data_IF_944333740011
#
_entry.id   IF_944333740011
#
_cell.length_a   1.000
_cell.length_b   1.000
_cell.length_c   1.000
_cell.angle_alpha   90.00
_cell.angle_beta   90.00
_cell.angle_gamma   90.00
#
_symmetry.space_group_name_H-M   'P 1'
#
loop_
_entity.id
_entity.type
_entity.pdbx_description
1 polymer ?
#
# COMPACT_ATOMS: atom_id res chain seq x y z
N UNK A 1 -53.90 27.92 35.11
CA UNK A 1 -52.50 27.81 35.47
C UNK A 1 -52.38 26.54 34.48
N UNK A 2 -51.39 26.98 33.39
CA UNK A 2 -51.49 25.96 32.16
C UNK A 2 -50.34 24.68 32.27
N UNK A 3 -51.18 23.59 32.32
CA UNK A 3 -50.03 22.13 32.55
C UNK A 3 -49.99 22.17 30.69
N UNK A 4 -48.24 23.15 30.39
CA UNK A 4 -47.87 22.83 29.46
C UNK A 4 -47.50 21.32 29.15
N UNK A 5 -48.60 20.53 28.19
CA UNK A 5 -48.43 19.61 27.22
C UNK A 5 -46.91 19.58 26.35
N UNK A 6 -45.60 19.73 26.50
CA UNK A 6 -44.61 19.40 25.70
C UNK A 6 -44.88 18.29 24.70
N UNK A 7 -45.97 18.53 23.97
CA UNK A 7 -46.24 17.71 22.47
C UNK A 7 -44.77 17.76 21.54
N UNK A 8 -44.38 16.93 22.34
CA UNK A 8 -43.14 16.49 21.19
C UNK A 8 -43.03 15.08 20.32
N UNK A 9 -43.95 16.14 19.64
CA UNK A 9 -44.46 15.24 18.45
C UNK A 9 -43.09 14.89 17.27
N UNK A 10 -41.97 14.92 17.69
CA UNK A 10 -41.03 14.22 16.66
C UNK A 10 -40.06 13.31 17.71
N UNK A 11 -40.24 12.15 18.33
CA UNK A 11 -39.43 11.50 19.14
C UNK A 11 -38.67 10.29 17.96
N UNK A 12 -38.12 10.59 17.07
CA UNK A 12 -37.40 9.85 15.99
C UNK A 12 -35.96 9.25 16.34
N UNK A 13 -35.94 8.75 17.79
CA UNK A 13 -34.85 7.81 17.74
C UNK A 13 -34.85 6.44 17.40
N UNK A 14 -34.81 7.22 15.66
CA UNK A 14 -34.69 5.73 14.62
C UNK A 14 -33.40 5.64 14.66
N UNK A 15 -32.13 4.38 14.77
CA UNK A 15 -30.90 4.09 14.75
C UNK A 15 -30.79 3.86 13.48
N UNK A 16 -29.37 4.40 13.08
CA UNK A 16 -29.01 3.65 11.94
C UNK A 16 -27.72 2.68 12.41
N UNK A 17 -28.46 1.33 12.62
CA UNK A 17 -27.71 0.17 12.98
C UNK A 17 -26.48 -0.38 12.26
N UNK A 18 -26.59 -0.40 10.86
CA UNK A 18 -25.66 -0.64 10.09
C UNK A 18 -24.56 0.26 9.73
N UNK A 19 -24.94 1.48 10.21
CA UNK A 19 -23.82 2.89 10.12
C UNK A 19 -23.18 2.51 11.36
N UNK A 20 -23.87 2.59 12.43
CA UNK A 20 -23.15 2.06 14.14
C UNK A 20 -22.94 0.54 14.16
N UNK A 21 -23.14 -0.30 13.93
CA UNK A 21 -22.26 -1.38 13.90
C UNK A 21 -21.42 -1.14 12.53
N UNK A 22 -21.11 -0.42 11.72
CA UNK A 22 -19.63 -0.61 10.97
C UNK A 22 -18.43 0.53 11.39
N UNK A 23 -19.05 1.37 12.59
CA UNK A 23 -18.29 2.66 13.24
C UNK A 23 -17.68 1.40 14.28
N UNK A 24 -18.63 0.44 15.08
CA UNK A 24 -18.66 0.01 16.47
C UNK A 24 -17.36 -1.48 16.08
N UNK A 25 -17.93 -1.77 15.01
CA UNK A 25 -17.05 -3.05 14.63
C UNK A 25 -15.66 -2.72 13.83
N UNK A 26 -15.59 -1.77 13.41
CA UNK A 26 -14.32 -1.54 12.43
C UNK A 26 -14.80 -1.80 11.33
N UNK A 27 -16.10 -1.69 10.92
CA UNK A 27 -16.04 -2.23 9.36
C UNK A 27 -15.48 -1.08 7.95
N UNK A 28 -14.42 -1.75 7.10
CA UNK A 28 -13.68 -1.01 6.39
C UNK A 28 -14.73 0.00 5.60
N UNK A 29 -14.84 1.34 5.14
CA UNK A 29 -15.34 2.08 4.31
C UNK A 29 -15.89 1.67 2.93
N UNK A 30 -14.86 0.54 2.40
CA UNK A 30 -15.11 -0.18 1.10
C UNK A 30 -16.08 -0.91 1.18
N UNK A 31 -16.28 -1.77 2.11
CA UNK A 31 -17.14 -2.59 2.62
C UNK A 31 -18.40 -1.92 2.61
N UNK A 32 -18.75 -0.75 2.82
CA UNK A 32 -20.48 -0.27 3.72
C UNK A 32 -20.97 -0.35 1.97
N UNK A 33 -22.45 -0.56 2.32
CA UNK A 33 -23.12 -0.92 0.77
C UNK A 33 -23.82 0.62 0.37
N UNK A 34 -23.81 1.51 1.48
CA UNK A 34 -24.89 2.68 1.68
C UNK A 34 -23.99 4.32 2.46
N UNK A 35 -24.58 5.24 2.37
CA UNK A 35 -24.37 6.29 3.57
C UNK A 35 -25.69 6.25 3.81
N UNK A 36 -25.84 7.64 4.31
CA UNK A 36 -26.98 7.83 5.18
C UNK A 36 -27.24 9.63 5.08
N UNK A 37 -26.68 10.25 4.05
CA UNK A 37 -27.28 11.16 3.83
C UNK A 37 -28.20 11.55 2.78
N UNK A 38 -29.00 12.43 3.40
CA UNK A 38 -30.53 12.51 2.99
C UNK A 38 -30.27 14.32 2.04
N UNK A 39 -29.79 14.90 2.53
CA UNK A 39 -29.79 16.60 1.90
C UNK A 39 -28.81 16.84 0.93
N UNK A 40 -28.58 17.96 0.57
CA UNK A 40 -27.32 18.12 0.53
C UNK A 40 -26.81 19.60 1.12
N UNK A 41 -27.43 19.51 2.11
CA UNK A 41 -26.57 20.68 3.46
C UNK A 41 -25.95 19.11 4.26
N UNK A 42 -26.85 18.06 4.53
CA UNK A 42 -26.12 17.10 5.01
C UNK A 42 -24.67 16.63 4.15
N UNK A 43 -24.72 16.46 3.17
CA UNK A 43 -23.69 16.22 2.75
C UNK A 43 -22.84 17.26 2.10
N UNK A 44 -22.90 18.46 2.16
CA UNK A 44 -21.88 19.74 2.44
C UNK A 44 -21.23 19.70 3.57
N UNK A 45 -22.28 19.00 4.84
CA UNK A 45 -21.66 19.32 6.48
C UNK A 45 -20.66 18.04 6.74
N UNK A 46 -21.08 16.55 5.62
CA UNK A 46 -20.07 16.05 5.70
C UNK A 46 -18.84 15.70 5.25
N UNK A 47 -18.59 16.86 4.01
CA UNK A 47 -18.04 16.84 3.05
C UNK A 47 -16.54 18.17 4.01
N UNK A 48 -17.47 18.99 4.63
CA UNK A 48 -16.48 19.41 5.58
C UNK A 48 -15.98 19.25 6.52
N UNK A 49 -16.12 18.49 7.08
CA UNK A 49 -15.82 17.01 8.33
C UNK A 49 -14.78 16.23 7.38
N UNK A 50 -15.31 15.79 6.36
CA UNK A 50 -13.67 15.24 5.93
C UNK A 50 -12.98 15.84 5.53
N UNK A 51 -12.71 17.07 5.27
CA UNK A 51 -11.90 17.94 5.08
C UNK A 51 -11.70 18.88 3.95
N UNK A 52 -13.22 18.68 3.14
CA UNK A 52 -13.20 19.67 2.18
C UNK A 52 -14.73 20.75 2.24
N UNK A 53 -13.77 22.12 2.34
CA UNK A 53 -15.23 23.18 2.12
C UNK A 53 -15.20 23.34 0.51
N UNK A 54 -16.32 22.82 0.21
CA UNK A 54 -17.18 23.16 -1.03
C UNK A 54 -17.50 24.71 -1.72
N UNK A 55 -17.41 25.37 -1.08
CA UNK A 55 -17.85 26.95 -0.97
C UNK A 55 -16.03 27.17 -1.54
N UNK A 56 -14.87 26.31 -1.16
CA UNK A 56 -13.99 26.53 -1.61
C UNK A 56 -13.29 26.41 -3.19
N UNK A 57 -13.23 27.24 -4.26
CA UNK A 57 -12.32 26.65 -5.59
C UNK A 57 -11.61 25.76 -5.64
N UNK A 58 -10.53 25.52 -4.58
CA UNK A 58 -9.80 24.60 -4.46
C UNK A 58 -9.93 23.50 -4.28
N UNK A 59 -10.77 22.91 -3.23
CA UNK A 59 -11.35 21.90 -2.80
C UNK A 59 -12.29 21.59 -3.68
N UNK A 60 -12.87 22.35 -4.48
CA UNK A 60 -13.78 21.70 -5.81
C UNK A 60 -13.51 21.28 -6.63
N UNK A 61 -11.95 21.70 -7.17
CA UNK A 61 -10.73 21.86 -8.46
C UNK A 61 -10.52 20.14 -7.45
N UNK A 62 -9.98 19.69 -6.44
CA UNK A 62 -9.36 19.00 -6.00
C UNK A 62 -10.44 17.35 -5.92
N UNK A 63 -11.63 18.11 -5.75
CA UNK A 63 -12.70 16.85 -5.98
C UNK A 63 -12.70 16.36 -7.24
N UNK A 64 -13.38 17.34 -8.03
CA UNK A 64 -13.50 16.91 -9.23
C UNK A 64 -12.18 16.35 -10.17
N UNK A 65 -11.40 16.35 -10.22
CA UNK A 65 -9.54 15.86 -10.44
C UNK A 65 -10.23 14.01 -9.59
N UNK A 66 -9.90 14.16 -8.20
CA UNK A 66 -10.11 12.68 -7.34
C UNK A 66 -11.56 12.36 -8.30
N UNK A 67 -12.73 12.84 -8.76
CA UNK A 67 -13.74 12.46 -9.03
C UNK A 67 -13.18 11.27 -10.53
N UNK A 68 -12.59 12.36 -11.60
CA UNK A 68 -12.18 11.96 -12.96
C UNK A 68 -11.30 10.84 -13.06
N UNK A 69 -10.40 10.79 -12.10
CA UNK A 69 -9.33 9.80 -11.73
C UNK A 69 -9.97 8.38 -11.04
N UNK A 70 -11.13 8.75 -10.35
CA UNK A 70 -12.29 7.60 -9.66
C UNK A 70 -12.91 6.64 -10.87
N UNK A 71 -13.74 7.23 -11.76
CA UNK A 71 -14.06 7.21 -12.78
C UNK A 71 -13.04 6.14 -13.87
N UNK A 72 -12.21 6.63 -13.97
CA UNK A 72 -11.10 6.42 -15.49
C UNK A 72 -10.29 5.00 -14.45
N UNK A 73 -10.49 4.92 -13.44
CA UNK A 73 -9.62 3.57 -12.60
C UNK A 73 -10.73 2.97 -12.78
N UNK A 74 -12.04 2.89 -12.31
CA UNK A 74 -12.69 1.50 -12.35
C UNK A 74 -12.96 1.25 -13.84
N UNK A 75 -13.36 2.01 -15.01
CA UNK A 75 -13.19 1.89 -16.09
C UNK A 75 -12.16 0.90 -16.45
N UNK A 76 -10.63 1.16 -16.31
CA UNK A 76 -9.90 0.66 -16.67
C UNK A 76 -9.35 -0.81 -15.93
N UNK A 77 -9.74 -1.19 -14.45
CA UNK A 77 -9.36 -2.11 -13.98
C UNK A 77 -10.27 -2.91 -13.54
N UNK A 78 -11.98 -2.50 -13.11
CA UNK A 78 -12.93 -3.41 -12.80
C UNK A 78 -14.40 -3.61 -13.54
N UNK A 79 -14.11 -2.59 -14.94
CA UNK A 79 -14.74 -3.14 -15.93
C UNK A 79 -14.45 -3.49 -17.53
N UNK A 80 -15.34 -4.81 -17.67
CA UNK A 80 -14.65 -5.15 -19.17
C UNK A 80 -15.15 -4.27 -20.56
N UNK A 81 -14.50 -4.18 -21.62
CA UNK A 81 -15.35 -3.50 -23.03
C UNK A 81 -16.56 -3.07 -23.09
N UNK A 82 -17.55 -2.42 -23.17
CA UNK A 82 -18.97 -2.07 -23.00
C UNK A 82 -19.60 -1.88 -21.40
N UNK A 83 -19.03 -2.55 -20.79
CA UNK A 83 -19.81 -2.00 -19.56
C UNK A 83 -19.26 -0.96 -18.80
N UNK A 84 -18.60 0.35 -19.67
CA UNK A 84 -18.37 1.75 -19.16
C UNK A 84 -19.91 2.14 -19.55
N UNK A 85 -20.78 1.80 -20.31
CA UNK A 85 -22.17 2.53 -20.73
C UNK A 85 -23.35 2.16 -19.69
N UNK A 86 -22.67 1.23 -18.69
CA UNK A 86 -24.15 0.57 -17.56
C UNK A 86 -23.55 1.58 -16.09
N UNK A 87 -22.47 2.68 -16.49
CA UNK A 87 -22.39 4.07 -15.76
C UNK A 87 -23.77 5.12 -15.80
N UNK A 88 -24.08 5.47 -15.14
CA UNK A 88 -25.08 6.09 -15.16
C UNK A 88 -24.80 7.84 -15.87
N UNK A 89 -24.90 8.45 -16.55
CA UNK A 89 -24.40 10.00 -17.41
C UNK A 89 -24.25 10.84 -15.84
N UNK A 90 -25.62 10.83 -14.76
CA UNK A 90 -25.72 11.49 -13.57
C UNK A 90 -24.56 10.97 -12.72
N UNK A 91 -23.64 10.06 -12.59
CA UNK A 91 -22.45 9.53 -11.63
C UNK A 91 -21.06 10.26 -12.60
N UNK A 92 -21.10 9.86 -14.44
CA UNK A 92 -19.97 10.13 -14.86
C UNK A 92 -19.65 12.11 -14.95
N UNK A 93 -20.93 12.61 -14.70
CA UNK A 93 -20.91 14.01 -14.62
C UNK A 93 -21.87 14.86 -13.55
N UNK A 94 -22.01 14.82 -12.75
CA UNK A 94 -22.92 15.13 -11.67
C UNK A 94 -23.03 16.57 -11.93
N UNK A 95 -24.21 17.44 -11.60
CA UNK A 95 -23.70 18.75 -11.32
C UNK A 95 -23.09 18.93 -10.69
N UNK A 96 -23.51 18.69 -9.34
CA UNK A 96 -22.47 18.67 -8.50
C UNK A 96 -22.36 17.21 -7.68
N UNK A 97 -20.66 17.15 -7.07
CA UNK A 97 -20.48 16.16 -6.68
C UNK A 97 -21.19 15.72 -4.95
N UNK A 98 -21.58 16.72 -4.85
CA UNK A 98 -22.20 16.38 -3.23
C UNK A 98 -23.55 15.29 -3.68
N UNK A 99 -23.91 15.63 -4.63
CA UNK A 99 -24.98 14.88 -5.24
C UNK A 99 -24.58 13.21 -5.25
N UNK A 100 -23.32 12.77 -5.65
CA UNK A 100 -23.13 11.53 -5.52
C UNK A 100 -23.01 10.61 -3.81
N UNK A 101 -22.93 11.70 -3.13
CA UNK A 101 -23.41 11.42 -1.53
C UNK A 101 -24.71 11.64 -0.95
N UNK A 102 -25.37 11.93 -1.81
CA UNK A 102 -27.08 11.85 -1.41
C UNK A 102 -27.57 10.71 -2.10
N UNK A 103 -26.95 10.45 -3.62
CA UNK A 103 -27.45 9.18 -4.49
C UNK A 103 -26.80 7.89 -3.58
N UNK A 104 -25.19 7.83 -3.07
CA UNK A 104 -25.53 6.69 -2.52
C UNK A 104 -25.98 6.25 -1.15
N UNK A 105 -26.79 7.49 -0.57
CA UNK A 105 -27.55 6.74 1.00
C UNK A 105 -29.08 6.39 0.19
N UNK A 106 -29.77 6.25 -1.61
CA UNK A 106 -30.86 5.83 -1.20
C UNK A 106 -31.29 4.27 -1.10
N UNK A 107 -31.91 3.61 0.09
CA UNK A 107 -32.31 2.47 0.06
C UNK A 107 -33.60 1.80 -0.79
N UNK A 108 -34.12 2.71 -0.90
CA UNK A 108 -35.75 2.88 -1.04
C UNK A 108 -35.81 2.29 -2.16
N UNK A 109 -35.45 1.97 -2.73
CA UNK A 109 -35.29 0.75 -4.09
C UNK A 109 -34.21 -0.47 -3.62
N UNK A 110 -34.55 -1.65 -3.99
CA UNK A 110 -33.49 -2.85 -4.00
C UNK A 110 -32.74 -3.18 -4.99
N UNK A 111 -32.97 -2.03 -6.40
CA UNK A 111 -32.35 -2.24 -7.26
C UNK A 111 -32.16 -0.66 -8.18
N UNK A 112 -30.93 0.01 -6.54
CA UNK A 112 -30.93 1.56 -7.38
C UNK A 112 -29.74 1.41 -8.04
N UNK A 113 -29.45 0.81 -9.39
CA UNK A 113 -28.15 1.28 -9.72
C UNK A 113 -27.39 2.80 -9.37
N UNK A 114 -28.39 3.81 -9.45
CA UNK A 114 -27.15 4.84 -9.04
C UNK A 114 -26.49 5.05 -7.76
N UNK A 115 -27.42 4.28 -7.06
CA UNK A 115 -26.96 4.29 -5.19
C UNK A 115 -25.61 3.69 -5.52
N UNK A 116 -25.78 2.67 -6.24
CA UNK A 116 -24.65 1.50 -6.40
C UNK A 116 -23.31 1.88 -6.73
N UNK A 117 -23.17 2.80 -8.21
CA UNK A 117 -22.32 3.60 -8.61
C UNK A 117 -21.63 4.50 -7.89
N UNK A 118 -22.81 5.23 -7.11
CA UNK A 118 -22.35 6.47 -6.31
C UNK A 118 -21.62 6.03 -5.40
N UNK A 119 -21.68 4.69 -5.18
CA UNK A 119 -20.70 3.94 -3.80
C UNK A 119 -19.97 3.35 -4.12
N UNK A 120 -19.75 3.04 -5.38
CA UNK A 120 -18.63 2.52 -6.10
C UNK A 120 -17.32 3.51 -6.38
N UNK A 121 -18.05 4.57 -6.85
CA UNK A 121 -17.16 6.13 -7.06
C UNK A 121 -16.41 6.83 -6.17
N UNK A 122 -17.75 6.70 -5.09
CA UNK A 122 -17.10 7.29 -3.38
C UNK A 122 -16.11 6.61 -2.67
N UNK A 123 -16.29 5.19 -3.20
CA UNK A 123 -15.09 4.09 -2.28
C UNK A 123 -14.01 4.07 -2.79
N UNK A 124 -13.59 4.79 -4.13
CA UNK A 124 -12.39 4.97 -5.06
C UNK A 124 -12.44 6.20 -4.85
N UNK A 125 -12.83 7.57 -4.74
CA UNK A 125 -12.41 8.57 -4.46
C UNK A 125 -11.66 8.69 -2.76
N UNK A 126 -11.96 7.99 -2.00
CA UNK A 126 -12.01 7.66 -0.28
C UNK A 126 -10.39 7.05 -0.70
N UNK A 127 -10.06 6.35 -1.30
CA UNK A 127 -9.15 5.67 -1.97
C UNK A 127 -8.02 6.94 -2.39
N UNK A 128 -8.11 7.53 -3.39
CA UNK A 128 -7.76 8.59 -3.76
C UNK A 128 -7.03 9.58 -2.75
N UNK A 129 -8.06 10.19 -2.28
CA UNK A 129 -7.80 11.41 -0.98
C UNK A 129 -6.67 10.89 -0.32
N UNK A 130 -6.54 9.67 0.32
CA UNK A 130 -5.85 9.31 0.93
C UNK A 130 -4.18 8.90 0.80
N UNK A 131 -4.32 9.03 -0.70
CA UNK A 131 -2.93 9.13 -1.25
C UNK A 131 -2.36 10.55 -1.38
N UNK A 132 -3.24 11.71 -2.25
CA UNK A 132 -3.00 12.22 -2.19
C UNK A 132 -2.70 13.37 -0.64
N UNK A 133 -3.61 13.43 0.16
CA UNK A 133 -2.85 13.76 1.82
C UNK A 133 -2.12 13.32 2.34
N UNK A 134 -1.43 11.93 1.95
CA UNK A 134 0.01 11.23 2.95
C UNK A 134 0.50 12.08 2.22
N UNK A 135 1.36 12.54 3.76
CA UNK A 135 2.45 13.12 3.42
C UNK A 135 3.78 12.37 3.19
N UNK A 136 3.94 11.62 3.48
CA UNK A 136 5.17 10.31 3.60
C UNK A 136 5.11 10.38 1.47
N UNK A 137 3.95 10.26 0.85
CA UNK A 137 3.88 10.06 -0.55
C UNK A 137 4.64 11.10 -1.05
N UNK A 138 4.19 12.54 -0.70
CA UNK A 138 4.26 13.74 -1.46
C UNK A 138 6.40 13.50 -1.43
N UNK A 139 6.80 13.20 -0.09
CA UNK A 139 8.57 12.76 -0.61
C UNK A 139 8.83 11.73 -0.55
N UNK A 140 8.25 10.82 -0.98
CA UNK A 140 8.79 9.48 -1.49
C UNK A 140 9.70 9.38 -2.21
N UNK A 141 10.17 10.47 -3.49
CA UNK A 141 11.21 9.99 -4.32
C UNK A 141 12.84 10.40 -3.10
N UNK A 142 12.21 11.20 -2.09
CA UNK A 142 13.71 12.14 -1.31
C UNK A 142 13.44 10.97 -0.59
N UNK A 143 12.36 10.21 0.02
CA UNK A 143 12.77 9.21 1.15
C UNK A 143 12.96 7.53 0.61
N UNK A 144 13.22 7.65 -0.60
CA UNK A 144 13.65 6.43 -1.57
C UNK A 144 14.91 6.35 -1.91
N UNK A 145 15.56 7.50 -2.28
CA UNK A 145 17.17 7.92 -2.21
C UNK A 145 17.78 8.07 -0.75
N UNK A 146 17.44 8.30 0.22
CA UNK A 146 18.18 8.01 1.43
C UNK A 146 18.37 6.99 1.69
N UNK A 147 17.02 6.24 1.62
CA UNK A 147 17.23 4.85 1.81
C UNK A 147 18.11 4.17 0.99
N UNK A 148 17.91 4.01 -0.42
CA UNK A 148 19.21 3.44 -1.45
C UNK A 148 20.94 3.63 -1.45
N UNK A 149 20.77 5.40 -0.68
CA UNK A 149 22.23 5.75 -0.62
C UNK A 149 22.80 4.92 0.40
N UNK A 150 22.35 4.30 1.45
CA UNK A 150 22.99 3.33 2.25
C UNK A 150 23.33 1.93 1.89
N UNK A 151 22.20 1.68 0.85
CA UNK A 151 22.53 0.25 0.07
C UNK A 151 23.33 0.29 -0.72
N UNK A 152 23.88 1.31 -1.44
CA UNK A 152 24.85 1.31 -3.04
C UNK A 152 26.26 1.16 -1.87
N UNK A 153 26.53 1.99 -1.06
CA UNK A 153 27.88 1.15 0.14
C UNK A 153 27.99 -0.09 0.25
N UNK A 154 26.99 -0.87 0.08
CA UNK A 154 27.25 -2.48 0.31
C UNK A 154 26.99 -3.43 -0.92
N UNK A 155 26.74 -2.40 -1.86
CA UNK A 155 26.72 -3.26 -3.35
C UNK A 155 27.85 -2.89 -4.42
N UNK A 156 28.27 -3.64 -5.26
CA UNK A 156 29.86 -3.50 -5.92
C UNK A 156 28.71 -4.53 -7.40
N UNK A 157 29.75 -3.59 -8.15
CA UNK A 157 29.03 -4.15 -9.49
C UNK A 157 30.28 -4.23 -10.36
N UNK A 158 30.66 -5.51 -10.92
CA UNK A 158 31.86 -5.90 -11.48
C UNK A 158 30.91 -6.39 -12.42
N UNK A 159 30.92 -5.45 -14.09
CA UNK A 159 29.95 -6.01 -15.55
C UNK A 159 28.59 -6.41 -14.91
N UNK A 160 28.90 -7.73 -15.41
CA UNK A 160 27.12 -7.99 -15.00
C UNK A 160 26.88 -8.93 -13.85
N UNK A 161 27.70 -8.72 -12.88
CA UNK A 161 27.58 -9.06 -11.38
C UNK A 161 27.33 -8.06 -10.28
N UNK A 162 26.41 -8.47 -9.60
CA UNK A 162 26.14 -7.84 -8.25
C UNK A 162 26.92 -8.63 -7.00
N UNK A 163 27.39 -8.09 -6.62
CA UNK A 163 27.83 -8.28 -4.71
C UNK A 163 27.32 -7.20 -3.42
N UNK A 164 27.39 -8.06 -2.93
CA UNK A 164 26.75 -7.65 -1.54
C UNK A 164 28.10 -7.72 -0.51
N UNK A 165 29.19 -6.64 -0.21
CA UNK A 165 30.14 -6.74 0.27
C UNK A 165 29.77 -5.81 1.79
N UNK A 166 30.65 -6.35 2.97
CA UNK A 166 30.61 -5.68 3.89
C UNK A 166 31.45 -6.14 4.89
N UNK A 167 31.79 -6.10 6.12
CA UNK A 167 32.57 -6.94 7.44
C UNK A 167 33.66 -7.89 6.93
N UNK A 168 34.13 -7.65 5.74
CA UNK A 168 35.16 -8.98 5.33
C UNK A 168 34.64 -9.83 4.82
N UNK A 169 33.21 -10.02 4.36
CA UNK A 169 32.03 -10.92 3.82
C UNK A 169 31.29 -9.89 2.28
N UNK A 170 32.22 -11.75 1.12
CA UNK A 170 31.00 -10.87 -0.18
C UNK A 170 30.23 -11.59 -0.70
N UNK A 171 29.00 -11.41 -0.77
CA UNK A 171 28.38 -12.68 -1.39
C UNK A 171 28.03 -12.03 -2.79
N UNK A 172 27.50 -13.12 -3.67
CA UNK A 172 27.27 -13.11 -5.13
C UNK A 172 26.35 -12.69 -5.34
N UNK A 173 25.44 -11.67 -5.99
CA UNK A 173 23.94 -11.91 -6.20
C UNK A 173 23.95 -12.43 -7.40
N UNK A 174 22.82 -13.65 -7.86
CA UNK A 174 22.17 -13.75 -8.84
C UNK A 174 21.20 -12.67 -9.67
N UNK A 175 20.89 -12.10 -8.62
CA UNK A 175 19.56 -11.02 -8.75
C UNK A 175 19.96 -9.43 -7.45
N UNK A 176 20.24 -8.72 -8.00
CA UNK A 176 19.09 -7.37 -7.20
C UNK A 176 18.41 -6.45 -8.13
N UNK A 177 17.16 -6.27 -7.19
CA UNK A 177 16.18 -5.59 -7.67
C UNK A 177 15.52 -4.75 -6.65
N UNK A 178 16.44 -3.46 -7.26
CA UNK A 178 15.27 -2.68 -6.26
C UNK A 178 13.65 -2.54 -6.67
N UNK A 179 12.95 -2.88 -5.59
CA UNK A 179 11.57 -2.83 -6.05
C UNK A 179 10.74 -1.52 -6.93
N UNK A 180 10.63 -1.19 -8.46
CA UNK A 180 9.94 -0.07 -8.59
C UNK A 180 9.06 0.52 -7.60
N UNK A 181 8.65 2.00 -8.02
CA UNK A 181 7.65 2.16 -7.59
C UNK A 181 6.44 2.01 -7.81
N UNK A 182 5.51 1.17 -7.01
CA UNK A 182 4.07 1.35 -7.26
C UNK A 182 3.67 2.19 -8.04
N UNK A 183 3.07 2.39 -9.16
CA UNK A 183 2.47 3.54 -9.84
C UNK A 183 1.26 3.66 -9.08
N UNK A 184 1.09 5.11 -8.97
CA UNK A 184 0.03 5.97 -7.86
C UNK A 184 -1.72 4.60 -7.74
N UNK A 185 -1.89 3.86 -9.55
CA UNK A 185 -2.83 3.30 -9.75
C UNK A 185 -2.56 1.78 -8.59
N UNK A 186 -1.88 1.49 -8.82
CA UNK A 186 -1.10 0.49 -8.09
C UNK A 186 -1.15 0.22 -6.30
N UNK A 187 -0.96 1.81 -6.00
CA UNK A 187 -1.07 1.92 -4.13
C UNK A 187 -2.80 2.38 -4.27
N UNK A 188 -3.74 2.60 -5.10
CA UNK A 188 -4.75 2.79 -4.99
C UNK A 188 -5.45 1.03 -4.73
N UNK A 189 -5.23 0.05 -6.02
CA UNK A 189 -5.28 -1.02 -5.91
C UNK A 189 -5.05 -2.11 -4.82
N UNK A 190 -4.13 -1.41 -4.08
CA UNK A 190 -3.79 -2.22 -2.63
C UNK A 190 -4.89 -1.84 -2.01
N UNK A 191 -4.62 -0.51 -1.87
CA UNK A 191 -5.59 0.24 -0.59
C UNK A 191 -7.28 -0.64 -0.55
N UNK A 192 -7.64 -0.36 -1.88
CA UNK A 192 -9.07 -1.02 -2.36
C UNK A 192 -9.30 -2.94 -1.91
N UNK A 193 -7.86 -3.67 -2.12
CA UNK A 193 -8.05 -4.45 -1.71
C UNK A 193 -8.13 -5.52 -0.30
N UNK A 194 -7.15 -4.09 1.07
CA UNK A 194 -7.04 -5.07 2.06
C UNK A 194 -8.13 -4.50 3.05
N UNK A 195 -8.53 -5.61 3.57
CA UNK A 195 -9.41 -5.26 4.73
C UNK A 195 -9.24 -3.97 5.90
N UNK A 196 -8.04 -4.21 6.29
CA UNK A 196 -7.76 -2.74 6.99
C UNK A 196 -7.43 -1.73 6.33
N UNK A 197 -8.37 -0.77 5.67
CA UNK A 197 -7.77 0.28 4.90
C UNK A 197 -6.43 1.55 6.19
N UNK A 198 -5.25 0.81 6.32
CA UNK A 198 -4.31 1.09 7.09
C UNK A 198 -3.14 2.49 6.30
N UNK A 199 -2.67 3.16 6.75
CA UNK A 199 -1.83 4.12 5.67
C UNK A 199 -0.40 3.22 5.40
N UNK A 200 0.12 2.24 6.68
CA UNK A 200 1.26 1.87 6.68
C UNK A 200 1.03 0.90 5.40
N UNK A 201 0.18 0.49 4.94
CA UNK A 201 -0.16 -0.65 3.72
C UNK A 201 0.25 0.42 2.18
N UNK A 202 0.59 1.62 2.23
CA UNK A 202 0.86 2.50 1.45
C UNK A 202 2.48 2.30 1.48
N UNK A 203 3.38 2.27 2.54
CA UNK A 203 4.72 2.06 2.47
C UNK A 203 5.09 0.49 2.13
N UNK A 204 4.68 -0.43 2.22
CA UNK A 204 4.86 -1.75 1.36
C UNK A 204 5.28 -1.96 0.06
N UNK A 205 5.46 -0.54 -0.61
CA UNK A 205 6.34 -0.17 -1.85
C UNK A 205 7.64 0.30 -2.06
N UNK A 206 8.50 0.24 -1.12
CA UNK A 206 9.83 0.86 -0.66
C UNK A 206 10.48 -0.29 -0.47
N UNK A 207 11.19 -1.36 -1.35
CA UNK A 207 11.59 -2.22 -0.75
C UNK A 207 12.75 -3.11 -1.93
N UNK A 208 13.59 -3.78 -1.63
CA UNK A 208 14.62 -4.24 -2.56
C UNK A 208 14.28 -6.23 -2.10
N UNK A 209 14.86 -6.73 -3.44
CA UNK A 209 15.03 -7.79 -3.72
C UNK A 209 16.56 -8.36 -3.96
N UNK A 210 17.10 -9.49 -3.12
CA UNK A 210 18.50 -9.74 -3.05
C UNK A 210 17.94 -11.23 -3.21
N UNK A 211 18.81 -11.99 -4.44
CA UNK A 211 18.55 -13.07 -5.07
C UNK A 211 20.41 -14.28 -4.48
N UNK A 212 19.87 -14.51 -4.36
CA UNK A 212 21.62 -15.78 -4.00
C UNK A 212 21.26 -17.53 -4.86
N UNK A 213 22.36 -18.04 -4.79
CA UNK A 213 22.38 -19.43 -5.41
C UNK A 213 21.61 -19.85 -4.61
N UNK A 214 22.04 -20.39 -2.95
CA UNK A 214 21.54 -20.92 -1.99
C UNK A 214 20.52 -20.48 -0.96
N UNK A 215 20.28 -21.10 -0.36
CA UNK A 215 19.41 -20.72 1.03
C UNK A 215 20.31 -19.85 2.06
N UNK A 216 21.41 -21.19 2.45
CA UNK A 216 22.46 -20.68 3.24
C UNK A 216 22.98 -19.54 2.80
N UNK A 217 23.05 -18.81 1.72
CA UNK A 217 23.93 -17.59 1.45
C UNK A 217 22.82 -16.16 2.15
N UNK A 218 21.36 -16.47 2.12
CA UNK A 218 20.96 -15.49 2.71
C UNK A 218 20.55 -15.94 4.32
N UNK A 219 21.25 -16.33 4.90
CA UNK A 219 21.57 -16.17 6.53
C UNK A 219 22.92 -15.38 6.59
N UNK A 220 24.26 -15.79 5.70
CA UNK A 220 25.11 -15.09 5.23
C UNK A 220 24.89 -13.65 5.15
N UNK A 221 23.91 -13.31 4.47
CA UNK A 221 23.30 -11.74 3.82
C UNK A 221 23.05 -11.28 4.92
N UNK A 222 21.38 -11.87 6.05
CA UNK A 222 21.36 -11.48 7.73
C UNK A 222 22.29 -11.08 7.96
N UNK A 223 23.06 -11.80 8.06
CA UNK A 223 24.69 -11.47 9.48
C UNK A 223 25.34 -10.37 8.66
N UNK A 224 25.54 -10.03 7.37
CA UNK A 224 26.17 -8.65 7.16
C UNK A 224 25.50 -8.05 6.90
N UNK A 225 24.60 -7.77 7.13
CA UNK A 225 23.34 -6.87 6.72
C UNK A 225 22.89 -6.47 8.25
N UNK A 226 22.76 -7.16 9.61
CA UNK A 226 23.26 -6.82 11.03
C UNK A 226 24.45 -6.15 11.08
N UNK A 227 25.60 -6.80 10.78
CA UNK A 227 26.97 -6.04 11.00
C UNK A 227 27.04 -4.85 10.59
N UNK A 228 26.46 -4.74 9.53
CA UNK A 228 26.77 -3.60 8.57
C UNK A 228 25.86 -2.52 9.06
N UNK A 229 24.62 -2.18 10.09
CA UNK A 229 23.64 -1.79 11.12
C UNK A 229 22.56 -1.49 9.76
N UNK A 230 22.42 -1.92 8.54
CA UNK A 230 21.15 -2.06 7.48
C UNK A 230 20.01 -2.53 8.34
N UNK A 231 20.10 -3.46 8.77
CA UNK A 231 19.44 -4.52 9.83
C UNK A 231 19.27 -4.06 11.46
N UNK A 232 18.56 -3.30 11.75
CA UNK A 232 18.62 -3.10 13.23
C UNK A 232 17.84 -3.82 14.07
N UNK A 233 17.94 -5.00 14.83
CA UNK A 233 16.58 -5.14 15.65
C UNK A 233 15.96 -4.76 16.33
N UNK A 234 15.66 -3.86 16.84
CA UNK A 234 15.40 -2.35 17.52
C UNK A 234 14.47 -1.75 17.09
N UNK A 235 14.57 -1.53 15.24
CA UNK A 235 14.05 -1.61 13.91
C UNK A 235 13.12 -1.82 13.09
N UNK A 236 13.56 -3.05 13.79
CA UNK A 236 12.62 -4.45 12.67
C UNK A 236 11.22 -3.90 13.26
N UNK A 237 10.19 -3.73 12.68
CA UNK A 237 8.89 -4.10 12.99
C UNK A 237 8.34 -5.13 13.16
N UNK A 238 7.80 -5.38 14.14
CA UNK A 238 6.78 -6.24 15.31
C UNK A 238 6.11 -7.00 14.12
N UNK A 239 5.73 -8.75 13.75
CA UNK A 239 4.69 -8.89 13.23
C UNK A 239 5.09 -8.95 11.65
N UNK A 240 5.63 -8.19 11.36
CA UNK A 240 6.02 -7.88 9.90
C UNK A 240 7.00 -8.11 8.86
N UNK A 241 7.67 -9.14 9.67
CA UNK A 241 8.93 -10.23 9.66
C UNK A 241 8.40 -11.55 9.18
N UNK A 242 8.35 -11.87 7.91
CA UNK A 242 8.14 -13.56 7.37
C UNK A 242 9.18 -14.19 7.15
N UNK A 243 9.36 -15.62 7.50
CA UNK A 243 10.40 -16.61 6.64
C UNK A 243 9.88 -17.74 6.56
N UNK A 244 9.30 -18.07 4.89
CA UNK A 244 8.99 -19.46 4.56
C UNK A 244 10.01 -20.39 3.77
N UNK A 245 11.22 -19.37 3.77
CA UNK A 245 12.46 -20.06 2.93
C UNK A 245 13.17 -21.56 3.75
N UNK A 246 13.61 -20.72 4.80
CA UNK A 246 14.33 -21.56 5.48
C UNK A 246 13.58 -21.89 7.17
N UNK A 247 13.55 -22.85 7.57
CA UNK A 247 13.35 -23.28 8.77
C UNK A 247 14.98 -23.03 10.13
N UNK A 248 14.77 -22.17 10.94
CA UNK A 248 16.11 -21.71 11.74
C UNK A 248 16.72 -22.01 12.27
N UNK A 249 16.04 -23.23 13.10
CA UNK A 249 16.48 -24.19 13.77
C UNK A 249 17.25 -25.03 13.56
N UNK A 250 16.86 -25.82 11.94
CA UNK A 250 17.41 -26.50 11.21
C UNK A 250 18.58 -26.36 10.28
N UNK A 251 18.59 -25.11 9.82
CA UNK A 251 19.51 -24.03 9.39
C UNK A 251 21.23 -24.30 10.24
N UNK A 252 20.25 -23.86 11.55
CA UNK A 252 21.22 -23.78 12.88
C UNK A 252 21.94 -24.70 12.90
N UNK A 253 21.56 -26.24 13.26
CA UNK A 253 22.17 -27.59 13.04
C UNK A 253 22.83 -27.97 11.32
N UNK A 254 22.36 -27.23 10.76
CA UNK A 254 23.26 -27.83 9.65
C UNK A 254 24.88 -26.89 9.98
N UNK A 255 24.90 -25.44 10.01
CA UNK A 255 25.76 -24.77 10.11
C UNK A 255 27.02 -25.36 11.59
N UNK A 256 26.31 -25.82 12.47
CA UNK A 256 27.15 -26.38 13.49
C UNK A 256 27.98 -27.21 12.50
N UNK A 257 27.52 -28.32 12.09
CA UNK A 257 27.83 -29.47 11.65
C UNK A 257 29.14 -29.24 10.50
N UNK A 258 28.79 -28.22 9.91
CA UNK A 258 29.57 -27.36 8.82
C UNK A 258 30.95 -27.10 9.02
N UNK A 259 30.47 -26.17 11.02
CA UNK A 259 31.69 -25.05 10.89
C UNK A 259 33.17 -25.27 10.71
N UNK A 260 33.77 -26.17 10.85
CA UNK A 260 35.25 -26.57 10.80
C UNK A 260 35.91 -26.85 9.19
N UNK A 261 34.36 -26.84 8.45
CA UNK A 261 35.32 -26.68 6.89
C UNK A 261 35.15 -24.93 6.59
N UNK A 262 33.95 -24.36 7.08
CA UNK A 262 33.65 -23.39 6.52
C UNK A 262 34.95 -22.15 7.20
N UNK A 263 35.36 -22.41 8.69
CA UNK A 263 36.01 -21.73 9.66
C UNK A 263 37.64 -22.00 8.69
N UNK A 264 37.69 -23.25 7.76
CA UNK A 264 39.15 -23.43 6.65
C UNK A 264 38.58 -22.93 5.65
N UNK A 265 37.88 -21.89 5.14
CA UNK A 265 37.69 -21.55 4.17
C UNK A 265 38.11 -20.35 3.66
N UNK A 266 39.57 -20.11 2.61
CA UNK A 266 40.29 -19.48 2.50
C UNK A 266 39.62 -18.76 1.25
N UNK A 267 38.74 -18.78 0.45
CA UNK A 267 37.86 -18.17 -0.54
C UNK A 267 36.43 -18.61 -0.05
N UNK A 268 35.50 -17.56 -1.05
CA UNK A 268 34.49 -17.98 -0.72
C UNK A 268 33.82 -19.34 -1.07
N UNK A 269 32.90 -19.58 -0.30
CA UNK A 269 32.59 -21.05 -0.13
C UNK A 269 31.59 -21.93 -1.05
N UNK A 270 31.06 -21.25 -2.20
CA UNK A 270 29.85 -21.50 -2.93
C UNK A 270 29.31 -23.20 -2.97
N UNK A 271 30.89 -24.24 -2.92
CA UNK A 271 30.68 -25.30 -3.53
C UNK A 271 29.61 -26.43 -1.93
N UNK A 272 30.40 -25.37 -0.90
CA UNK A 272 30.41 -25.66 0.64
C UNK A 272 28.59 -25.61 1.01
N UNK A 273 28.28 -24.42 0.48
CA UNK A 273 26.84 -23.76 1.02
C UNK A 273 25.88 -24.83 0.13
N UNK A 274 26.26 -25.15 -1.30
CA UNK A 274 25.48 -26.08 -1.77
C UNK A 274 24.74 -27.54 -1.61
N UNK A 275 26.43 -28.18 -0.76
CA UNK A 275 26.23 -29.26 -0.37
C UNK A 275 25.16 -28.93 0.95
N UNK A 276 25.77 -28.10 1.80
CA UNK A 276 24.62 -27.53 3.08
C UNK A 276 23.28 -27.12 3.04
N UNK A 277 23.27 -26.85 1.90
CA UNK A 277 21.49 -26.99 1.30
C UNK A 277 20.86 -27.75 0.18
N UNK A 278 21.52 -29.00 0.12
CA UNK A 278 21.21 -30.63 -0.27
C UNK A 278 20.69 -30.87 0.99
N UNK A 279 21.67 -30.98 2.33
CA UNK A 279 21.94 -31.45 3.19
C UNK A 279 20.55 -31.19 3.87
N UNK A 280 20.11 -29.93 4.16
CA UNK A 280 19.36 -29.37 4.65
C UNK A 280 17.63 -29.49 3.87
N UNK A 281 17.74 -30.05 3.14
CA UNK A 281 16.59 -30.32 2.28
C UNK A 281 16.57 -31.85 2.59
N UNK A 282 17.40 -32.64 2.56
CA UNK A 282 16.97 -34.20 2.79
C UNK A 282 16.54 -34.02 4.12
N UNK A 283 16.96 -33.62 4.89
CA UNK A 283 16.64 -33.60 6.11
C UNK A 283 15.59 -33.04 6.81
N UNK A 284 14.75 -32.34 5.91
CA UNK A 284 13.94 -31.41 6.26
C UNK A 284 12.19 -32.55 5.77
N UNK A 285 12.10 -32.58 6.98
CA UNK A 285 10.22 -34.03 6.98
C UNK A 285 9.35 -33.12 7.19
N UNK A 286 8.07 -32.30 5.91
CA UNK A 286 7.14 -31.86 5.93
C UNK A 286 6.57 -31.04 7.92
N UNK A 287 5.99 -29.77 7.58
CA UNK A 287 5.75 -28.76 8.41
C UNK A 287 5.60 -27.93 8.12
N UNK A 288 5.15 -27.07 6.92
CA UNK A 288 4.90 -25.18 6.17
C UNK A 288 3.48 -24.76 7.16
N UNK A 289 3.74 -23.81 7.81
CA UNK A 289 2.72 -23.08 8.51
C UNK A 289 2.56 -21.93 7.16
N UNK A 290 1.02 -22.09 7.25
CA UNK A 290 0.69 -21.20 6.00
C UNK A 290 -0.52 -19.97 7.09
N UNK A 291 0.32 -18.89 6.91
CA UNK A 291 0.04 -17.64 7.86
C UNK A 291 -0.83 -16.56 6.79
N UNK A 292 -1.17 -17.01 5.13
CA UNK A 292 -1.68 -15.73 4.29
C UNK A 292 -2.42 -16.37 3.85
N UNK A 293 -3.76 -16.64 3.12
CA UNK A 293 -4.49 -17.86 2.22
C UNK A 293 -4.60 -17.18 0.71
N UNK A 294 -3.73 -15.89 0.26
CA UNK A 294 -3.44 -15.77 -0.92
C UNK A 294 -1.53 -15.86 -1.37
N UNK A 295 -1.11 -16.59 -0.48
CA UNK A 295 0.44 -16.66 -0.91
C UNK A 295 0.69 -17.96 -0.91
N UNK A 296 0.68 -18.27 -2.33
CA UNK A 296 0.65 -19.75 -3.08
C UNK A 296 2.02 -20.37 -1.69
N UNK A 297 1.85 -21.68 -1.94
CA UNK A 297 3.12 -22.81 -1.52
C UNK A 297 4.48 -22.82 -2.00
N UNK A 298 4.81 -21.90 -3.12
CA UNK A 298 5.63 -21.52 -4.22
C UNK A 298 6.53 -20.48 -3.86
N UNK A 299 5.54 -19.65 -3.10
CA UNK A 299 6.58 -18.16 -2.67
C UNK A 299 7.16 -18.45 -1.39
N UNK A 300 8.58 -18.41 -1.44
CA UNK A 300 9.26 -18.76 -0.89
C UNK A 300 10.65 -17.45 -0.44
N UNK A 301 10.88 -16.89 0.97
CA UNK A 301 11.85 -15.84 1.41
C UNK A 301 11.73 -15.80 2.62
N UNK A 302 13.21 -15.40 2.62
CA UNK A 302 12.80 -14.29 3.97
C UNK A 302 12.64 -12.69 3.98
N UNK A 303 11.51 -12.12 4.64
CA UNK A 303 11.13 -10.65 4.59
C UNK A 303 11.34 -10.22 5.87
N UNK A 304 11.89 -9.00 5.61
CA UNK A 304 11.72 -8.39 7.01
C UNK A 304 11.68 -6.77 6.50
N UNK A 305 10.99 -6.37 7.37
CA UNK A 305 10.56 -4.51 7.54
C UNK A 305 11.24 -4.29 8.27
N UNK A 306 11.99 -3.26 8.21
CA UNK A 306 12.87 -2.71 8.98
C UNK A 306 12.15 -1.03 8.72
N UNK A 307 13.09 -0.11 10.13
CA UNK A 307 12.58 1.59 10.05
C UNK A 307 13.89 1.70 9.91
N UNK A 308 13.75 3.21 8.80
CA UNK A 308 14.98 3.92 9.03
C UNK A 308 14.07 5.55 9.47
N UNK A 309 14.88 6.17 9.71
CA UNK A 309 14.71 7.54 10.43
C UNK A 309 15.39 8.30 8.28
N UNK A 310 14.20 8.93 8.01
CA UNK A 310 14.19 10.04 6.80
C UNK A 310 14.10 11.29 7.39
N UNK A 311 15.18 12.32 6.27
CA UNK A 311 14.28 13.84 7.00
C UNK A 311 14.32 14.21 5.42
N UNK A 312 13.14 15.49 5.40
CA UNK A 312 12.66 15.74 4.49
C UNK A 312 12.45 17.26 4.27
N UNK A 313 12.71 18.35 3.23
CA UNK A 313 12.79 19.71 3.76
C UNK A 313 11.35 20.04 4.19
N UNK A 314 11.66 21.24 5.14
CA UNK A 314 10.62 21.59 5.08
C UNK A 314 10.19 22.76 4.06
N UNK A 315 9.17 22.92 3.55
CA UNK A 315 8.86 23.62 2.73
C UNK A 315 8.82 25.16 3.22
N UNK A 316 8.23 25.34 4.29
CA UNK A 316 8.32 26.84 5.19
C UNK A 316 9.15 27.43 5.14
N UNK A 317 10.30 26.59 5.96
CA UNK A 317 11.87 26.67 5.83
C UNK A 317 12.43 27.39 4.78
N UNK A 318 12.22 26.59 3.44
CA UNK A 318 12.62 27.09 2.67
C UNK A 318 12.46 28.29 1.79
N UNK A 319 10.96 28.65 2.26
CA UNK A 319 10.33 29.91 1.60
C UNK A 319 11.17 31.31 2.32
N UNK A 320 11.42 30.60 3.64
CA UNK A 320 11.49 31.86 4.62
C UNK A 320 13.36 32.11 4.07
N UNK A 321 13.94 31.02 4.27
CA UNK A 321 14.99 31.05 3.70
C UNK A 321 15.72 31.60 2.25
N UNK A 322 14.96 31.43 1.05
CA UNK A 322 14.61 32.27 0.18
C UNK A 322 14.41 33.55 0.05
N UNK A 323 13.15 34.40 1.31
CA UNK A 323 13.27 35.41 0.85
C UNK A 323 14.05 36.39 2.16
N UNK A 324 14.64 35.34 2.99
CA UNK A 324 16.17 36.03 3.66
C UNK A 324 17.32 36.64 2.89
N UNK A 325 17.31 35.69 1.87
CA UNK A 325 18.33 35.54 0.79
C UNK A 325 18.06 36.83 -0.15
N UNK A 326 16.55 37.06 -0.79
CA UNK A 326 16.06 38.30 -1.38
C UNK A 326 16.34 39.45 -0.98
N UNK A 327 15.89 39.40 0.33
CA UNK A 327 15.81 41.41 1.57
C UNK A 327 17.21 41.35 1.87
N UNK A 328 18.29 40.58 1.84
CA UNK A 328 19.65 40.76 2.28
C UNK A 328 19.96 40.88 3.61
N UNK A 329 20.68 41.04 4.44
CA UNK A 329 21.21 41.79 5.75
C UNK A 329 20.72 43.21 6.03
N UNK A 330 20.65 43.96 5.31
CA UNK A 330 20.39 45.08 5.62
C UNK A 330 19.25 45.60 5.37
N UNK A 331 17.93 44.88 5.34
CA UNK A 331 16.72 45.43 5.38
C UNK A 331 16.44 45.15 7.09
N UNK A 332 15.56 45.75 7.60
CA UNK A 332 14.71 45.44 8.99
C UNK A 332 13.38 44.27 8.59
N UNK A 333 13.95 42.86 8.36
CA UNK A 333 13.24 42.13 8.69
C UNK A 333 12.26 42.40 9.99
N UNK A 334 10.80 41.97 9.74
CA UNK A 334 9.86 42.51 10.84
C UNK A 334 10.16 41.07 11.78
N UNK A 335 10.14 41.74 13.24
CA UNK A 335 10.59 40.95 14.19
C UNK A 335 9.90 39.42 14.24
N UNK A 336 8.63 39.44 13.31
CA UNK A 336 7.29 38.41 13.09
C UNK A 336 8.57 37.22 12.38
N UNK A 337 8.83 37.91 11.41
CA UNK A 337 9.79 37.22 10.66
C UNK A 337 10.92 36.65 11.05
N UNK A 338 11.26 37.34 11.81
CA UNK A 338 12.59 36.62 12.74
C UNK A 338 12.73 35.74 13.47
N UNK A 339 11.42 35.23 14.22
CA UNK A 339 11.60 34.03 15.16
C UNK A 339 11.52 32.87 14.53
N UNK A 340 12.15 32.64 13.54
CA UNK A 340 12.33 31.40 12.75
C UNK A 340 12.83 30.04 13.78
N UNK A 341 13.69 30.32 14.97
CA UNK A 341 14.35 29.43 15.79
C UNK A 341 13.41 28.04 16.18
N UNK A 342 12.10 28.61 16.24
CA UNK A 342 11.39 27.40 15.99
C UNK A 342 10.87 26.59 14.64
N UNK A 343 11.36 27.07 13.73
CA UNK A 343 10.97 26.77 12.53
C UNK A 343 12.14 25.09 12.11
N UNK A 344 11.41 24.10 12.44
CA UNK A 344 12.21 22.91 11.94
C UNK A 344 13.04 23.04 10.07
N UNK A 345 14.28 22.87 10.55
CA UNK A 345 14.76 22.97 8.72
C UNK A 345 14.34 21.73 7.90
N UNK A 346 13.72 20.68 8.58
CA UNK A 346 13.76 19.52 7.68
C UNK A 346 12.36 18.60 8.98
N UNK A 347 11.49 18.02 8.43
CA UNK A 347 10.71 17.13 9.18
C UNK A 347 11.60 15.64 9.62
N UNK A 348 11.58 15.16 10.11
CA UNK A 348 12.10 13.96 10.38
C UNK A 348 11.24 12.87 11.20
N UNK A 349 11.20 11.73 10.77
CA UNK A 349 10.92 10.71 10.62
C UNK A 349 10.77 9.17 10.58
N UNK A 350 10.29 8.31 11.21
CA UNK A 350 11.01 6.51 10.68
C UNK A 350 9.71 6.19 9.15
N UNK A 351 10.33 5.93 8.75
CA UNK A 351 9.72 5.49 7.27
C UNK A 351 10.00 3.72 7.52
N UNK A 352 8.83 2.70 7.11
CA UNK A 352 9.35 1.47 7.04
C UNK A 352 9.19 1.13 5.11
N UNK A 353 10.66 -0.37 5.37
CA UNK A 353 10.67 -0.46 4.17
C UNK A 353 11.45 -2.33 4.27
N UNK A 354 11.10 -2.94 3.20
CA UNK A 354 11.09 -4.28 2.97
C UNK A 354 12.24 -4.80 2.85
N UNK A 355 12.93 -5.70 3.24
CA UNK A 355 13.90 -6.10 2.68
C UNK A 355 13.95 -7.51 2.34
N UNK A 356 13.53 -7.72 0.69
CA UNK A 356 13.25 -9.24 0.96
C UNK A 356 14.63 -10.32 0.44
N UNK A 357 14.85 -11.61 1.01
CA UNK A 357 16.00 -12.37 0.51
C UNK A 357 15.47 -13.84 -0.12
N UNK A 358 16.19 -14.20 -1.31
CA UNK A 358 15.78 -15.62 -1.71
C UNK A 358 17.12 -16.35 -2.38
N UNK A 359 16.74 -17.59 -2.43
CA UNK A 359 17.73 -18.46 -3.53
C UNK A 359 16.78 -18.61 -4.83
N UNK A 360 17.67 -19.12 -6.12
CA UNK A 360 17.52 -18.87 -7.19
C UNK A 360 16.60 -19.67 -7.49
N UNK A 361 16.61 -20.55 -6.85
CA UNK A 361 15.26 -21.83 -7.57
C UNK A 361 14.03 -21.14 -7.00
N UNK A 362 14.33 -20.74 -5.37
CA UNK A 362 12.18 -20.06 -4.81
C UNK A 362 12.32 -19.19 -5.83
N UNK A 363 13.21 -18.18 -6.39
CA UNK A 363 13.30 -16.93 -6.94
C UNK A 363 12.36 -17.30 -8.68
N UNK A 364 13.02 -18.24 -9.21
CA UNK A 364 12.77 -18.81 -10.88
C UNK A 364 11.31 -19.26 -10.13
N UNK A 365 10.79 -20.24 -9.52
CA UNK A 365 9.84 -20.30 -9.19
C UNK A 365 8.40 -19.14 -8.87
N UNK A 366 9.15 -17.85 -8.37
CA UNK A 366 8.28 -17.04 -7.97
C UNK A 366 7.71 -16.18 -9.30
N UNK A 367 8.70 -16.74 -10.63
CA UNK A 367 8.31 -15.90 -11.65
C UNK A 367 7.54 -16.86 -12.94
N UNK A 368 7.69 -18.17 -13.02
CA UNK A 368 7.39 -19.10 -13.10
C UNK A 368 5.95 -20.00 -13.13
N UNK A 369 5.64 -19.71 -12.10
CA UNK A 369 4.60 -20.93 -11.75
C UNK A 369 3.21 -20.16 -11.68
N UNK A 370 2.12 -21.15 -11.75
CA UNK A 370 0.60 -20.53 -11.66
C UNK A 370 0.86 -19.73 -10.70
N UNK A 371 1.82 -19.39 -9.69
CA UNK A 371 1.76 -17.85 -8.84
C UNK A 371 2.59 -16.73 -9.17
N UNK A 372 1.99 -17.07 -10.61
CA UNK A 372 2.91 -16.01 -11.22
C UNK A 372 2.47 -14.46 -11.04
N UNK A 373 3.28 -13.61 -10.99
CA UNK A 373 2.71 -11.80 -10.54
C UNK A 373 2.13 -11.55 -10.85
N UNK A 374 1.89 -11.95 -12.46
CA UNK A 374 0.60 -11.74 -12.94
C UNK A 374 -0.90 -12.00 -12.38
N UNK A 375 -0.47 -13.69 -12.47
CA UNK A 375 -1.92 -14.09 -11.53
C UNK A 375 -2.38 -13.57 -10.27
N UNK A 376 -0.93 -13.38 -9.22
CA UNK A 376 -1.24 -12.40 -8.51
C UNK A 376 -1.94 -11.52 -8.31
N UNK A 377 -1.61 -10.45 -9.47
CA UNK A 377 -2.24 -9.37 -9.89
C UNK A 377 -3.47 -9.31 -10.20
N UNK A 378 -4.35 -10.50 -10.94
CA UNK A 378 -4.88 -10.45 -11.53
C UNK A 378 -5.90 -11.06 -10.23
N UNK A 379 -5.37 -11.93 -9.40
CA UNK A 379 -6.60 -12.20 -8.02
C UNK A 379 -7.00 -10.63 -7.02
N UNK A 380 -5.90 -9.68 -7.37
CA UNK A 380 -5.57 -8.53 -6.39
C UNK A 380 -7.07 -7.47 -7.36
N UNK A 381 -6.89 -7.51 -8.17
CA UNK A 381 -7.80 -6.79 -8.99
C UNK A 381 -9.22 -7.28 -8.68
N UNK A 382 -9.59 -8.61 -8.65
CA UNK A 382 -10.79 -9.12 -8.44
C UNK A 382 -11.38 -8.72 -7.54
N UNK A 383 -10.25 -9.03 -6.48
CA UNK A 383 -10.44 -8.54 -4.98
C UNK A 383 -11.15 -7.05 -4.52
N UNK A 384 -10.61 -6.70 -5.26
CA UNK A 384 -11.23 -5.11 -5.06
C UNK A 384 -11.68 -5.02 -5.86
N UNK A 385 -12.47 -5.12 -7.14
CA UNK A 385 -13.49 -5.34 -7.80
C UNK A 385 -14.74 -5.41 -7.06
N UNK A 386 -14.52 -6.78 -6.29
CA UNK A 386 -16.07 -7.01 -5.58
C UNK A 386 -16.21 -6.34 -4.45
N UNK A 387 -14.98 -5.70 -3.69
CA UNK A 387 -15.30 -4.83 -2.95
C UNK A 387 -15.87 -3.70 -3.15
N UNK A 388 -15.75 -2.73 -3.85
CA UNK A 388 -15.71 -1.88 -4.28
C UNK A 388 -16.97 -1.89 -5.29
N UNK A 389 -17.46 -2.93 -5.93
CA UNK A 389 -18.31 -2.99 -6.72
C UNK A 389 -19.80 -3.56 -6.30
N UNK A 390 -19.48 -4.31 -5.46
CA UNK A 390 -20.37 -4.55 -4.65
C UNK A 390 -20.89 -6.34 -4.81
N UNK A 391 -21.45 -6.83 -4.66
CA UNK A 391 -22.37 -8.35 -5.14
C UNK A 391 -23.32 -8.06 -5.73
N UNK A 392 -24.15 -6.95 -5.54
CA UNK A 392 -25.72 -6.20 -6.65
C UNK A 392 -24.96 -5.82 -7.73
N UNK A 393 -24.10 -4.87 -7.69
CA UNK A 393 -23.90 -4.24 -9.35
C UNK A 393 -23.24 -5.12 -10.14
N UNK A 394 -22.66 -6.18 -9.45
CA UNK A 394 -21.74 -6.96 -10.53
C UNK A 394 -22.80 -7.97 -10.84
N UNK A 395 -23.81 -8.45 -10.07
CA UNK A 395 -24.90 -9.31 -10.75
C UNK A 395 -26.02 -8.58 -11.92
N UNK A 396 -26.01 -6.97 -11.78
CA UNK A 396 -26.20 -6.44 -12.59
C UNK A 396 -25.74 -6.10 -14.17
N UNK A 397 -24.49 -5.96 -13.85
CA UNK A 397 -23.33 -6.32 -14.63
C UNK A 397 -23.38 -7.72 -15.84
N UNK A 398 -23.31 -8.66 -14.63
CA UNK A 398 -23.84 -9.82 -15.75
C UNK A 398 -25.19 -10.15 -16.47
N UNK A 399 -25.77 -9.95 -15.70
CA UNK A 399 -27.66 -9.84 -16.31
C UNK A 399 -27.50 -9.10 -17.35
N UNK A 400 -26.72 -7.91 -17.52
CA UNK A 400 -27.11 -7.07 -19.12
C UNK A 400 -25.69 -7.74 -20.16
N UNK A 401 -24.63 -8.41 -19.73
CA UNK A 401 -24.16 -8.71 -20.14
C UNK A 401 -24.46 -10.12 -21.32
N UNK A 402 -24.92 -11.22 -20.18
CA UNK A 402 -25.64 -11.82 -21.34
C UNK A 402 -26.87 -11.43 -21.73
N UNK A 403 -27.85 -10.68 -21.68
CA UNK A 403 -28.65 -9.74 -22.67
C UNK A 403 -28.35 -9.51 -23.96
N UNK A 404 -27.16 -8.55 -23.49
CA UNK A 404 -26.36 -8.23 -24.79
C UNK A 404 -25.89 -9.32 -25.77
N UNK A 405 -25.32 -10.44 -25.36
CA UNK A 405 -24.75 -11.72 -26.33
C UNK A 405 -26.14 -12.20 -26.85
N UNK A 406 -27.22 -12.20 -25.82
CA UNK A 406 -28.44 -12.81 -26.38
C UNK A 406 -29.22 -12.70 -27.56
N UNK A 407 -29.00 -10.71 -27.87
CA UNK A 407 -29.13 -9.85 -28.45
C UNK A 407 -28.66 -9.97 -29.90
N UNK A 408 -27.38 -10.18 -29.73
CA UNK A 408 -26.56 -10.05 -31.06
C UNK A 408 -26.93 -11.53 -32.00
N UNK A 409 -27.50 -12.52 -31.61
CA UNK A 409 -28.10 -13.64 -32.28
C UNK A 409 -29.12 -13.65 -33.38
N UNK A 410 -29.37 -12.31 -33.74
CA UNK A 410 -30.75 -12.40 -34.42
C UNK A 410 -30.01 -11.39 -36.15
#
# INVERSE_FOLDING_TARGET
>A
MNKERIKDKNNKVSINWSQLSAIVTGVSAIDMTSLSIRTREEAKMFAREYGFDVDDPHARDEIRAAHAEAVAFICEYFLDEGEQTQIPPEILQPESYLDLLVYSSNYLNKSNVRQMWACAVLKVMHGIFHIDHDFKLRYFDTIRSQIFASWDRLLEYHGDRHYLRGHQICLPLYLFQRKRNKGRKSILLKLLQKPSYVASDIYDHLGMRLVFETKLETIYALKLLYKSHQISVINVKPFRSKNNLIEFNHAKKIFHRYRPLLDRAETYPIELFKKMDRDLEAEFVSGRHKDNPHSSDQYQSIQVTVRKMVRVPNPVYQQVEALRQLVGENRRIPPQLMRTEAIDKEYAFYFDYEIQLMDRRSYLKSINGPASHQAYKKRQVETARRRVLGPQLLKSLEEKREYAAEGTLW
#
